data_IF_286655150185
#
_entry.id   IF_286655150185
#
_cell.length_a   1.000
_cell.length_b   1.000
_cell.length_c   1.000
_cell.angle_alpha   90.00
_cell.angle_beta   90.00
_cell.angle_gamma   90.00
#
_symmetry.space_group_name_H-M   'P 1'
#
loop_
_entity.id
_entity.type
_entity.pdbx_description
1 polymer ?
#
# COMPACT_ATOMS: atom_id res chain seq x y z
N UNK A 1 -6.34 -13.43 24.54
CA UNK A 1 -4.96 -12.72 24.25
C UNK A 1 -6.06 -11.82 22.53
N UNK A 2 -6.21 -10.92 22.81
CA UNK A 2 -6.33 -9.95 21.10
C UNK A 2 -5.19 -10.32 20.79
N UNK A 3 -5.15 -11.22 19.88
CA UNK A 3 -4.10 -11.54 18.72
C UNK A 3 -3.63 -9.66 17.95
N UNK A 4 -2.51 -9.52 17.01
CA UNK A 4 -2.69 -8.63 16.38
C UNK A 4 -3.10 -9.16 15.09
N UNK A 5 -3.68 -8.71 14.57
CA UNK A 5 -4.88 -9.32 13.34
C UNK A 5 -4.51 -8.25 12.25
N UNK A 6 -3.19 -8.21 11.87
CA UNK A 6 -2.67 -8.02 10.66
C UNK A 6 -3.39 -8.70 9.34
N UNK A 7 -4.04 -8.28 8.47
CA UNK A 7 -4.70 -9.18 7.68
C UNK A 7 -4.40 -8.39 6.73
N UNK A 8 -2.81 -9.08 6.41
CA UNK A 8 -2.19 -9.16 5.06
C UNK A 8 -2.47 -9.12 3.80
N UNK A 9 -3.51 -9.75 3.72
CA UNK A 9 -4.70 -9.75 2.76
C UNK A 9 -5.29 -8.16 1.90
N UNK A 10 -5.74 -7.85 3.24
CA UNK A 10 -6.92 -6.49 2.85
C UNK A 10 -5.67 -5.10 2.63
N UNK A 11 -4.05 -5.15 3.33
CA UNK A 11 -3.46 -4.48 3.21
C UNK A 11 -2.95 -3.91 1.82
N UNK A 12 -2.79 -5.54 1.42
CA UNK A 12 -2.65 -6.04 0.13
C UNK A 12 -3.76 -5.21 -1.04
N UNK A 13 -4.96 -5.42 -0.31
CA UNK A 13 -5.63 -5.06 -1.15
C UNK A 13 -6.00 -3.72 -1.72
N UNK A 14 -5.61 -2.96 -0.39
CA UNK A 14 -5.92 -1.76 -0.24
C UNK A 14 -4.22 -0.63 -1.01
N UNK A 15 -3.23 -1.86 -1.01
CA UNK A 15 -2.15 -1.05 -1.71
C UNK A 15 -2.30 -1.04 -2.91
N UNK A 16 -2.95 -2.00 -3.80
CA UNK A 16 -3.06 -2.08 -4.95
C UNK A 16 -4.22 -1.34 -5.79
N UNK A 17 -5.37 -0.91 -5.23
CA UNK A 17 -6.26 -0.26 -4.92
C UNK A 17 -5.51 1.33 -5.06
N UNK A 18 -4.78 1.90 -4.41
CA UNK A 18 -3.61 2.99 -4.54
C UNK A 18 -2.58 2.84 -5.71
N UNK A 19 -2.56 2.02 -5.84
CA UNK A 19 -1.49 1.76 -7.41
C UNK A 19 -2.42 2.05 -8.49
N UNK A 20 -3.47 1.18 -8.28
CA UNK A 20 -4.69 1.78 -9.30
C UNK A 20 -4.98 3.18 -9.60
N UNK A 21 -5.13 3.67 -8.73
CA UNK A 21 -5.91 5.08 -8.53
C UNK A 21 -4.19 5.96 -9.03
N UNK A 22 -3.06 5.65 -8.83
CA UNK A 22 -2.05 6.76 -9.47
C UNK A 22 -1.30 5.98 -10.53
N UNK A 23 -2.06 5.14 -11.09
CA UNK A 23 -2.25 4.80 -12.33
C UNK A 23 -2.85 5.61 -13.09
N UNK A 24 -4.28 5.99 -13.05
CA UNK A 24 -5.47 6.81 -13.10
C UNK A 24 -4.85 8.46 -13.70
N UNK A 25 -3.73 8.86 -13.06
CA UNK A 25 -3.05 9.74 -13.29
C UNK A 25 -2.18 10.06 -14.56
N UNK A 26 -2.13 9.07 -15.36
CA UNK A 26 -1.12 8.74 -16.24
C UNK A 26 -1.86 9.50 -17.54
N UNK A 27 -2.65 9.63 -17.24
CA UNK A 27 -4.29 10.09 -18.52
C UNK A 27 -4.15 11.12 -18.74
N UNK A 28 -3.17 12.11 -17.70
CA UNK A 28 -3.68 13.41 -17.99
C UNK A 28 -2.25 14.03 -18.80
N UNK A 29 -1.55 12.84 -18.62
CA UNK A 29 -0.17 12.57 -19.90
C UNK A 29 -0.39 12.92 -21.29
N UNK A 30 -1.28 12.40 -22.00
CA UNK A 30 -2.19 12.54 -23.33
C UNK A 30 -2.72 13.51 -22.95
N UNK A 31 -3.63 14.14 -22.50
CA UNK A 31 -4.09 15.62 -22.68
C UNK A 31 -3.19 16.78 -22.73
N UNK A 32 -2.33 16.30 -22.10
CA UNK A 32 -0.86 18.02 -21.94
C UNK A 32 -0.14 17.61 -23.11
N UNK A 33 0.42 16.36 -23.21
CA UNK A 33 0.63 16.07 -25.47
C UNK A 33 -0.23 16.78 -26.11
N UNK A 34 -1.51 16.61 -26.16
CA UNK A 34 -2.45 17.48 -27.18
C UNK A 34 -2.49 18.56 -27.37
N UNK A 35 -2.31 19.55 -25.74
CA UNK A 35 -2.55 20.85 -25.56
C UNK A 35 -1.18 21.51 -26.28
N UNK A 36 -0.01 21.07 -25.96
CA UNK A 36 1.61 21.14 -26.50
C UNK A 36 1.57 21.34 -28.02
N UNK A 37 1.06 20.52 -28.76
CA UNK A 37 0.61 19.83 -30.04
C UNK A 37 -0.14 21.47 -30.98
N UNK A 38 -0.47 22.55 -30.20
CA UNK A 38 -0.94 23.67 -30.74
C UNK A 38 -0.54 25.04 -30.02
N UNK A 39 -0.21 25.41 -31.06
CA UNK A 39 0.95 27.15 -30.71
C UNK A 39 -0.41 28.36 -30.98
N UNK A 40 -1.87 28.21 -30.96
CA UNK A 40 -2.62 29.20 -30.87
C UNK A 40 -2.35 30.12 -29.47
N UNK A 41 -2.22 31.03 -29.32
CA UNK A 41 -1.92 31.82 -27.98
C UNK A 41 -3.28 32.05 -27.05
N UNK A 42 -4.20 31.68 -27.66
CA UNK A 42 -5.22 31.47 -26.67
C UNK A 42 -5.43 30.03 -25.58
N UNK A 43 -4.41 29.36 -26.19
CA UNK A 43 -4.15 27.92 -25.80
C UNK A 43 -3.37 28.08 -24.66
N UNK A 44 -2.89 29.25 -23.95
CA UNK A 44 -1.75 29.61 -23.00
C UNK A 44 -2.31 28.98 -21.69
N UNK A 45 -3.30 29.34 -21.49
CA UNK A 45 -4.17 29.04 -20.38
C UNK A 45 -4.08 27.63 -20.04
N UNK A 46 -4.67 26.84 -21.38
CA UNK A 46 -4.75 25.54 -21.00
C UNK A 46 -3.51 24.65 -20.97
N UNK A 47 -2.96 25.48 -21.45
CA UNK A 47 -0.94 24.47 -21.31
C UNK A 47 -0.82 24.75 -19.86
N UNK A 48 -1.10 25.99 -19.28
CA UNK A 48 -0.60 26.60 -17.75
C UNK A 48 -1.24 25.49 -16.50
N UNK A 49 -2.89 25.10 -17.31
CA UNK A 49 -3.96 24.35 -16.51
C UNK A 49 -3.14 23.65 -16.20
N UNK A 50 -2.97 22.58 -17.58
CA UNK A 50 -2.60 21.38 -17.73
C UNK A 50 -1.51 20.48 -17.13
N UNK A 51 -0.41 21.69 -17.35
CA UNK A 51 0.86 21.80 -16.84
C UNK A 51 0.58 21.20 -14.88
N UNK A 52 0.01 22.22 -14.56
CA UNK A 52 -0.55 21.79 -13.12
C UNK A 52 -1.20 20.62 -12.06
N UNK A 53 -1.90 20.76 -13.48
CA UNK A 53 -2.47 19.35 -13.01
C UNK A 53 -1.69 18.11 -13.31
N UNK A 54 -0.67 18.15 -13.87
CA UNK A 54 0.00 16.90 -14.31
C UNK A 54 1.32 17.19 -13.31
N UNK A 55 1.66 18.08 -12.37
CA UNK A 55 2.62 18.56 -11.30
C UNK A 55 2.01 17.89 -10.40
N UNK A 56 0.79 18.26 -9.58
CA UNK A 56 -0.59 17.73 -8.71
C UNK A 56 -0.78 16.14 -8.91
N UNK A 57 -0.85 15.99 -10.19
CA UNK A 57 -1.37 14.12 -10.56
C UNK A 57 0.03 13.34 -10.26
N UNK A 58 0.83 14.01 -10.44
CA UNK A 58 2.16 13.33 -10.41
C UNK A 58 2.76 12.96 -8.62
N UNK A 59 2.35 14.26 -8.13
CA UNK A 59 2.35 14.07 -6.24
C UNK A 59 1.06 13.21 -5.80
N UNK A 60 0.59 13.50 -6.25
CA UNK A 60 -0.69 12.68 -5.54
C UNK A 60 -0.74 10.70 -5.80
N UNK A 61 -0.17 10.55 -7.38
CA UNK A 61 0.70 9.36 -7.56
C UNK A 61 1.81 8.66 -6.37
N UNK A 62 2.35 9.58 -6.86
CA UNK A 62 3.75 9.40 -5.46
C UNK A 62 3.39 9.07 -4.35
N UNK A 63 2.49 10.30 -3.42
CA UNK A 63 2.29 9.94 -2.03
C UNK A 63 1.70 8.79 -2.18
N UNK A 64 0.41 8.42 -3.21
CA UNK A 64 -0.72 6.93 -2.80
C UNK A 64 0.12 5.67 -3.28
N UNK A 65 1.58 5.90 -3.73
CA UNK A 65 2.45 4.97 -4.12
C UNK A 65 3.50 4.59 -2.83
N UNK A 66 3.79 5.33 -2.10
CA UNK A 66 4.82 5.37 -1.07
C UNK A 66 3.24 5.23 0.28
N UNK A 67 2.54 5.20 0.57
CA UNK A 67 1.88 5.07 1.42
C UNK A 67 0.67 3.74 0.80
N UNK A 68 0.88 3.14 -0.11
CA UNK A 68 0.55 1.79 -0.24
C UNK A 68 1.74 1.16 0.16
N UNK A 69 2.90 0.83 -0.29
CA UNK A 69 3.92 0.67 0.05
C UNK A 69 4.46 -0.03 1.38
N UNK A 70 4.08 1.67 2.45
CA UNK A 70 4.67 1.50 3.50
C UNK A 70 3.47 0.76 3.90
N UNK A 71 2.22 0.52 3.49
CA UNK A 71 0.61 -0.58 4.06
C UNK A 71 1.05 -1.96 4.27
N UNK A 72 1.47 -2.36 2.90
CA UNK A 72 1.86 -3.30 2.35
C UNK A 72 3.45 -3.78 3.34
N UNK A 73 4.45 -2.83 3.98
CA UNK A 73 5.83 -3.73 4.29
C UNK A 73 4.78 -3.47 5.56
N UNK A 74 3.99 -2.93 6.45
CA UNK A 74 4.10 -2.61 7.87
C UNK A 74 2.89 -3.99 7.92
N UNK A 75 2.05 -4.46 7.50
CA UNK A 75 1.55 -5.75 7.14
C UNK A 75 2.06 -6.98 7.23
N UNK A 76 3.21 -7.05 6.16
CA UNK A 76 4.32 -7.93 6.22
C UNK A 76 4.92 -8.03 7.51
N UNK A 77 5.54 -6.81 8.19
CA UNK A 77 6.36 -7.39 9.33
C UNK A 77 5.58 -8.14 10.46
N UNK A 78 3.94 -7.16 10.62
CA UNK A 78 3.40 -7.73 11.47
C UNK A 78 2.83 -9.41 10.97
N UNK A 79 2.88 -9.78 9.87
CA UNK A 79 2.25 -10.97 9.49
C UNK A 79 3.39 -11.91 9.64
N UNK A 80 4.97 -11.88 9.99
CA UNK A 80 6.27 -12.27 10.69
C UNK A 80 5.99 -12.43 12.03
N UNK A 81 5.84 -11.28 12.65
CA UNK A 81 5.86 -11.15 13.95
C UNK A 81 4.68 -12.63 14.20
N UNK A 82 3.51 -12.41 14.13
CA UNK A 82 2.28 -13.35 14.11
C UNK A 82 2.72 -14.78 14.00
N UNK A 83 3.19 -15.48 12.94
CA UNK A 83 4.15 -16.05 12.61
C UNK A 83 5.13 -16.77 13.65
N UNK A 84 5.54 -15.77 14.35
CA UNK A 84 7.22 -16.17 15.07
C UNK A 84 5.98 -16.43 16.33
N UNK A 85 5.17 -15.71 17.25
CA UNK A 85 4.29 -16.20 18.25
C UNK A 85 3.72 -17.53 18.15
N UNK A 86 3.35 -17.59 16.88
CA UNK A 86 2.49 -18.68 16.75
C UNK A 86 3.34 -19.83 16.56
N UNK A 87 4.64 -19.97 16.21
CA UNK A 87 5.51 -20.91 16.70
C UNK A 87 5.89 -21.18 18.02
N UNK A 88 6.20 -20.03 18.38
CA UNK A 88 6.71 -19.78 20.15
C UNK A 88 5.54 -20.74 20.54
N UNK A 89 4.34 -20.64 20.66
CA UNK A 89 3.31 -21.45 21.45
C UNK A 89 3.19 -22.62 21.11
N UNK A 90 3.47 -23.05 19.81
CA UNK A 90 3.42 -24.29 19.11
C UNK A 90 4.69 -25.45 19.06
N UNK A 91 6.07 -24.46 20.03
CA UNK A 91 6.72 -25.70 21.18
C UNK A 91 6.24 -26.08 22.31
N UNK A 92 6.55 -27.43 22.82
CA UNK A 92 5.88 -28.04 23.52
C UNK A 92 6.85 -27.23 24.89
N UNK A 93 6.63 -26.53 25.65
CA UNK A 93 7.39 -25.94 26.62
C UNK A 93 6.35 -26.27 27.71
N UNK A 94 5.25 -26.89 28.02
CA UNK A 94 4.41 -27.27 28.87
C UNK A 94 3.77 -28.47 28.13
N UNK A 95 4.24 -29.66 28.33
CA UNK A 95 3.62 -31.00 29.28
C UNK A 95 3.93 -31.06 30.62
N UNK A 96 2.51 -30.42 31.68
CA UNK A 96 2.89 -30.96 32.98
C UNK A 96 2.93 -32.27 33.00
N UNK A 97 3.94 -33.49 32.93
CA UNK A 97 4.07 -34.39 33.54
C UNK A 97 3.39 -34.49 34.98
N UNK A 98 2.08 -34.25 35.01
CA UNK A 98 1.71 -34.59 36.59
C UNK A 98 1.94 -36.15 36.48
N UNK A 99 2.88 -36.90 36.76
CA UNK A 99 3.45 -38.02 37.53
C UNK A 99 2.66 -38.05 38.86
N UNK A 100 1.42 -38.45 38.78
CA UNK A 100 1.16 -39.00 39.93
C UNK A 100 1.21 -40.44 40.72
N UNK A 101 2.15 -40.79 40.76
CA UNK A 101 2.47 -41.58 41.62
C UNK A 101 1.25 -43.40 42.18
N UNK A 102 0.72 -43.71 41.34
CA UNK A 102 -0.16 -44.94 42.23
C UNK A 102 0.68 -45.94 43.12
N UNK A 103 0.52 -45.30 44.78
CA UNK A 103 1.30 -46.70 45.46
C UNK A 103 0.60 -46.26 46.83
#
# INVERSE_FOLDING_TARGET
MSGIKSSLTVAGGVSAQFSQAASGFASVNEAMTKAERTTVSGNSNAKNSLTSLHSCGQRMSNAIARDGNAIHSVAQEFSQIDQKIKKGFDLPMFSPNFGGDRR
#
